data_IF_854245899120
#
_entry.id   IF_854245899120
#
_cell.length_a   1.000
_cell.length_b   1.000
_cell.length_c   1.000
_cell.angle_alpha   90.00
_cell.angle_beta   90.00
_cell.angle_gamma   90.00
#
_symmetry.space_group_name_H-M   'P 1'
#
loop_
_entity.id
_entity.type
_entity.pdbx_description
1 polymer ?
#
# COMPACT_ATOMS: atom_id res chain seq x y z
N UNK A 1 8.76 3.09 0.05
CA UNK A 1 10.15 1.57 0.58
C UNK A 1 9.52 0.96 -0.38
N UNK A 2 10.32 0.09 -0.88
CA UNK A 2 9.61 -1.12 -1.99
C UNK A 2 10.46 -2.24 -1.32
N UNK A 3 9.31 -3.43 -0.69
CA UNK A 3 9.74 -4.32 0.11
C UNK A 3 9.57 -5.70 -1.15
N UNK A 4 10.61 -6.81 -1.32
CA UNK A 4 11.07 -7.75 -1.92
C UNK A 4 10.03 -8.96 -1.15
N UNK A 5 8.55 -8.92 -2.04
CA UNK A 5 7.71 -10.31 -1.93
C UNK A 5 8.06 -11.62 -2.35
N UNK A 6 8.27 -13.01 -1.82
CA UNK A 6 8.62 -13.94 -2.33
C UNK A 6 7.19 -15.01 -2.04
N UNK A 7 6.45 -15.69 -2.97
CA UNK A 7 5.50 -16.58 -2.73
C UNK A 7 5.29 -17.94 -3.32
N UNK A 8 5.16 -18.71 -3.09
CA UNK A 8 5.84 -20.03 -4.32
C UNK A 8 4.36 -21.36 -3.31
N UNK A 9 3.44 -22.00 -4.31
CA UNK A 9 2.73 -22.76 -3.95
C UNK A 9 1.60 -23.14 -4.78
N UNK A 10 0.84 -24.55 -4.29
CA UNK A 10 0.03 -24.74 -5.82
C UNK A 10 -1.36 -23.76 -6.13
N UNK A 11 -1.34 -23.98 -7.26
CA UNK A 11 -1.71 -22.84 -7.80
C UNK A 11 -1.55 -21.42 -8.19
N UNK A 12 0.33 -20.81 -7.42
CA UNK A 12 0.90 -20.33 -8.36
C UNK A 12 1.59 -19.97 -8.92
N UNK A 13 1.43 -19.36 -10.17
CA UNK A 13 1.83 -19.50 -11.32
C UNK A 13 3.72 -19.43 -11.21
N UNK A 14 4.41 -19.95 -11.77
CA UNK A 14 6.08 -20.35 -11.67
C UNK A 14 6.94 -18.70 -12.14
N UNK A 15 7.52 -17.93 -11.89
CA UNK A 15 8.15 -17.21 -12.87
C UNK A 15 7.10 -15.72 -13.28
N UNK A 16 5.85 -15.90 -12.20
CA UNK A 16 5.04 -14.53 -11.99
C UNK A 16 5.47 -13.13 -11.18
N UNK A 17 4.78 -11.88 -11.59
CA UNK A 17 5.06 -10.66 -11.06
C UNK A 17 3.62 -10.32 -10.75
N UNK A 18 3.78 -9.56 -9.76
CA UNK A 18 2.65 -9.43 -9.17
C UNK A 18 2.48 -7.43 -8.96
N UNK A 19 1.46 -7.11 -9.95
CA UNK A 19 1.42 -5.81 -10.42
C UNK A 19 0.33 -4.97 -9.47
N UNK A 20 0.12 -5.79 -8.61
CA UNK A 20 -1.13 -5.20 -7.90
C UNK A 20 -0.22 -4.36 -6.74
N UNK A 21 -0.59 -2.90 -5.72
CA UNK A 21 -0.60 -2.39 -5.15
C UNK A 21 -0.67 -3.55 -3.63
N UNK A 22 0.22 -4.62 -3.05
CA UNK A 22 0.41 -4.82 -1.63
C UNK A 22 0.96 -4.18 -0.71
N UNK A 23 0.57 -4.19 0.83
CA UNK A 23 1.24 -3.83 1.64
C UNK A 23 1.20 -4.75 2.59
N UNK A 24 2.12 -4.54 4.06
CA UNK A 24 2.37 -5.44 5.12
C UNK A 24 0.83 -6.29 5.72
N UNK A 25 0.02 -5.25 6.00
CA UNK A 25 -0.94 -4.92 6.43
C UNK A 25 -2.14 -6.06 6.07
N UNK A 26 -1.85 -6.75 4.60
CA UNK A 26 -2.52 -7.49 3.78
C UNK A 26 -1.89 -9.13 3.90
N UNK A 27 -0.85 -9.07 4.57
CA UNK A 27 -0.39 -10.29 4.86
C UNK A 27 -1.31 -11.49 5.94
N UNK A 28 -1.57 -10.67 6.79
CA UNK A 28 -2.30 -11.31 8.09
C UNK A 28 -3.34 -12.19 7.59
N UNK A 29 -4.18 -11.17 6.80
CA UNK A 29 -5.35 -11.84 5.84
C UNK A 29 -5.34 -12.58 5.12
N UNK A 30 -4.51 -12.44 4.09
CA UNK A 30 -3.69 -13.57 2.94
C UNK A 30 -3.89 -15.17 3.87
N UNK A 31 -2.68 -14.63 4.82
CA UNK A 31 -2.39 -16.00 5.36
C UNK A 31 -3.67 -17.01 6.14
N UNK A 32 -4.33 -15.79 6.71
CA UNK A 32 -5.82 -16.53 7.29
C UNK A 32 -6.37 -16.80 6.13
N UNK A 33 -6.37 -16.40 5.12
CA UNK A 33 -7.37 -16.72 4.36
C UNK A 33 -7.44 -18.17 3.90
N UNK A 34 -6.07 -18.27 3.45
CA UNK A 34 -4.91 -19.51 3.43
C UNK A 34 -5.07 -20.93 4.15
N UNK A 35 -5.64 -20.29 5.77
CA UNK A 35 -5.39 -21.31 6.74
C UNK A 35 -7.28 -21.71 6.66
N UNK A 36 -8.13 -21.14 6.23
CA UNK A 36 -9.83 -21.29 6.10
C UNK A 36 -9.94 -20.44 7.39
N UNK A 37 -9.22 -19.29 7.64
CA UNK A 37 -9.91 -18.49 8.72
C UNK A 37 -10.65 -16.82 8.57
N UNK A 38 -11.34 -16.70 8.85
CA UNK A 38 -11.88 -15.34 8.55
C UNK A 38 -11.14 -14.35 9.19
N UNK A 39 -10.11 -13.17 8.65
CA UNK A 39 -9.71 -12.10 8.90
C UNK A 39 -11.01 -11.69 10.34
N UNK A 40 -9.93 -11.28 11.18
CA UNK A 40 -10.60 -10.33 12.71
C UNK A 40 -11.20 -8.96 11.88
N UNK A 41 -12.25 -8.01 12.42
CA UNK A 41 -12.79 -7.04 11.88
C UNK A 41 -11.71 -5.87 12.23
N UNK A 42 -10.75 -6.21 13.19
CA UNK A 42 -9.80 -5.30 13.49
C UNK A 42 -8.62 -4.99 12.25
N UNK A 43 -8.63 -6.06 11.35
CA UNK A 43 -7.62 -5.63 10.47
C UNK A 43 -8.09 -4.56 9.02
N UNK A 44 -6.83 -3.87 8.92
CA UNK A 44 -7.09 -2.90 8.05
C UNK A 44 -6.73 -3.54 6.35
N UNK A 45 -5.70 -4.60 6.37
CA UNK A 45 -5.33 -5.05 5.38
C UNK A 45 -6.40 -5.85 4.62
N UNK A 46 -6.60 -6.42 3.02
CA UNK A 46 -7.63 -7.48 2.67
C UNK A 46 -6.45 -8.67 2.05
N UNK A 47 -7.13 -10.02 1.67
CA UNK A 47 -6.53 -10.73 1.02
C UNK A 47 -6.12 -11.12 -0.19
N UNK A 48 -4.94 -10.91 -0.49
CA UNK A 48 -4.40 -10.55 -2.27
C UNK A 48 -4.69 -12.33 -3.02
N UNK A 49 -4.81 -13.34 -2.23
CA UNK A 49 -5.01 -14.37 -2.34
C UNK A 49 -5.45 -14.74 -4.06
N UNK A 50 -6.32 -14.03 -3.99
CA UNK A 50 -7.70 -14.36 -5.25
C UNK A 50 -6.77 -13.82 -6.05
N UNK A 51 -6.46 -12.72 -6.18
CA UNK A 51 -5.06 -11.85 -7.41
C UNK A 51 -3.91 -12.78 -7.99
N UNK A 52 -3.45 -13.64 -6.54
CA UNK A 52 -2.52 -14.39 -6.55
C UNK A 52 -2.77 -16.19 -7.58
N UNK A 53 -3.26 -16.88 -7.04
CA UNK A 53 -3.91 -18.14 -7.24
C UNK A 53 -5.01 -18.65 -8.00
N UNK A 54 -4.61 -18.59 -9.13
CA UNK A 54 -5.22 -19.41 -10.53
C UNK A 54 -5.84 -20.67 -10.44
N UNK A 55 -6.52 -21.29 -10.66
CA UNK A 55 -7.35 -22.53 -10.08
C UNK A 55 -6.51 -23.29 -11.38
N UNK A 56 -5.62 -24.42 -10.98
CA UNK A 56 -4.74 -25.26 -10.96
C UNK A 56 -5.11 -25.88 -12.23
N UNK A 57 -4.55 -26.51 -13.71
CA UNK A 57 -5.17 -27.37 -14.81
C UNK A 57 -5.39 -28.36 -13.93
N UNK A 58 -6.15 -29.32 -14.30
CA UNK A 58 -6.71 -30.48 -13.93
C UNK A 58 -5.57 -31.63 -13.56
N UNK A 59 -4.07 -31.62 -14.21
CA UNK A 59 -3.28 -32.40 -13.77
C UNK A 59 -2.02 -31.65 -12.79
N UNK A 60 -3.09 -30.84 -12.25
CA UNK A 60 -2.21 -30.19 -11.15
C UNK A 60 -2.48 -30.47 -9.61
N UNK A 61 -1.44 -30.42 -8.20
CA UNK A 61 -2.14 -30.71 -7.25
C UNK A 61 -3.07 -30.24 -7.00
N UNK A 62 -3.92 -30.76 -6.25
CA UNK A 62 -5.63 -29.73 -6.17
C UNK A 62 -4.99 -28.76 -4.50
N UNK A 63 -5.69 -27.68 -4.50
CA UNK A 63 -5.26 -26.53 -3.77
C UNK A 63 -6.45 -26.92 -2.70
N UNK A 64 -6.17 -26.51 -1.22
CA UNK A 64 -6.27 -26.90 -0.36
C UNK A 64 -7.87 -26.72 -0.03
N UNK A 65 -8.64 -27.31 0.65
CA UNK A 65 -9.71 -27.05 0.77
C UNK A 65 -10.30 -25.57 1.14
N UNK A 66 -9.27 -25.52 2.29
CA UNK A 66 -9.05 -23.79 2.82
C UNK A 66 -9.32 -22.83 1.65
N UNK A 67 -8.09 -22.72 0.85
CA UNK A 67 -7.63 -22.00 -0.10
C UNK A 67 -8.95 -21.97 -1.12
N UNK A 68 -9.84 -23.68 -1.49
CA UNK A 68 -10.80 -23.12 -2.14
C UNK A 68 -12.00 -22.50 -1.97
N UNK A 69 -12.47 -22.59 -0.46
CA UNK A 69 -13.57 -22.18 -0.08
C UNK A 69 -13.04 -20.62 -0.10
N UNK A 70 -11.93 -20.25 0.61
CA UNK A 70 -11.43 -18.77 -0.12
C UNK A 70 -11.95 -17.97 -0.68
N UNK A 71 -11.80 -18.63 -1.97
CA UNK A 71 -10.80 -18.18 -3.19
C UNK A 71 -13.16 -18.05 -3.83
N UNK A 72 -13.76 -18.83 -3.18
CA UNK A 72 -15.32 -18.76 -3.69
C UNK A 72 -15.97 -18.08 -2.45
N UNK A 73 -15.21 -17.61 -1.65
CA UNK A 73 -16.12 -16.24 -0.50
C UNK A 73 -15.41 -15.32 -1.57
N UNK A 74 -14.43 -15.07 -2.49
CA UNK A 74 -13.98 -13.62 -2.59
C UNK A 74 -13.37 -13.63 -4.24
N UNK A 75 -14.22 -13.68 -5.09
CA UNK A 75 -14.37 -14.13 -6.17
C UNK A 75 -13.13 -12.78 -7.50
N UNK A 76 -12.89 -13.68 -8.64
CA UNK A 76 -11.33 -12.71 -8.87
C UNK A 76 -11.89 -11.69 -9.28
N UNK A 77 -12.90 -11.36 -9.93
CA UNK A 77 -13.56 -10.19 -10.93
C UNK A 77 -13.88 -9.15 -9.84
N UNK A 78 -14.49 -9.62 -8.11
CA UNK A 78 -14.63 -8.55 -7.49
C UNK A 78 -13.50 -8.07 -7.36
N UNK A 79 -12.74 -8.73 -6.23
CA UNK A 79 -11.47 -8.53 -5.69
C UNK A 79 -10.96 -7.60 -6.92
N UNK A 80 -10.82 -7.79 -8.07
CA UNK A 80 -10.05 -7.26 -8.88
C UNK A 80 -10.47 -5.84 -8.87
N UNK A 81 -11.51 -5.44 -9.33
CA UNK A 81 -12.44 -4.36 -9.22
C UNK A 81 -12.40 -3.14 -8.73
N UNK A 82 -12.30 -3.93 -7.11
CA UNK A 82 -12.24 -3.30 -5.74
C UNK A 82 -10.69 -2.96 -5.34
N UNK A 83 -10.11 -3.70 -5.91
CA UNK A 83 -8.67 -3.52 -5.34
C UNK A 83 -8.17 -2.01 -5.66
N UNK A 84 -7.09 -1.68 -4.40
CA UNK A 84 -7.17 -0.70 -4.76
C UNK A 84 -5.44 -0.17 -5.47
N UNK A 85 -5.94 1.14 -5.71
CA UNK A 85 -4.63 1.54 -6.92
C UNK A 85 -3.77 2.52 -6.12
N UNK A 86 -3.68 3.09 -4.60
CA UNK A 86 -3.15 3.61 -3.79
C UNK A 86 -2.79 3.16 -2.49
N UNK A 87 -1.53 3.54 -2.26
CA UNK A 87 -1.27 3.24 -0.68
C UNK A 87 -1.16 4.06 0.38
N UNK A 88 -1.03 3.76 1.56
CA UNK A 88 -0.94 4.72 2.51
C UNK A 88 0.63 4.50 2.93
N UNK A 89 0.97 5.35 3.60
CA UNK A 89 2.50 5.17 4.56
C UNK A 89 2.22 6.07 5.89
N UNK A 90 2.86 5.55 6.94
CA UNK A 90 2.53 6.47 7.82
C UNK A 90 4.00 5.74 8.72
N UNK A 91 4.99 7.42 9.19
CA UNK A 91 6.54 7.24 9.87
C UNK A 91 6.32 8.14 11.07
N UNK A 92 6.62 7.89 12.07
CA UNK A 92 6.75 8.02 13.26
C UNK A 92 8.26 8.09 13.81
N UNK A 93 8.99 9.05 14.37
CA UNK A 93 9.74 10.09 15.14
C UNK A 93 9.71 8.83 16.09
N UNK A 94 10.86 7.96 17.15
CA UNK A 94 10.64 7.02 18.30
C UNK A 94 11.60 7.93 18.72
N UNK A 95 12.47 8.77 18.88
CA UNK A 95 13.23 9.23 19.66
C UNK A 95 14.68 8.74 19.84
N UNK A 96 15.77 9.20 20.49
CA UNK A 96 17.32 8.77 20.61
C UNK A 96 17.03 7.06 21.47
N UNK A 97 15.68 7.15 22.52
CA UNK A 97 15.50 5.98 23.20
C UNK A 97 16.55 4.70 23.42
N UNK A 98 17.61 5.09 23.26
CA UNK A 98 18.87 4.10 23.56
C UNK A 98 19.30 2.80 22.47
N UNK A 99 18.38 3.24 21.60
CA UNK A 99 18.18 1.84 20.67
C UNK A 99 18.93 2.26 19.58
N UNK A 100 19.36 4.06 18.58
CA UNK A 100 20.38 3.52 17.77
C UNK A 100 21.65 4.70 18.25
N UNK A 101 22.06 5.01 19.74
CA UNK A 101 23.02 5.59 20.06
C UNK A 101 22.87 7.31 19.58
N UNK A 102 23.64 7.83 20.81
CA UNK A 102 23.12 9.18 20.76
C UNK A 102 23.85 10.09 19.78
N UNK A 103 25.33 9.47 19.41
CA UNK A 103 26.35 10.18 18.56
C UNK A 103 26.50 10.22 17.11
N UNK A 104 25.67 9.33 16.69
CA UNK A 104 24.85 9.83 15.07
C UNK A 104 23.32 9.39 14.94
N UNK A 105 22.64 10.00 15.06
CA UNK A 105 20.59 10.22 15.36
C UNK A 105 21.07 10.29 13.48
N UNK A 106 20.43 8.95 13.30
CA UNK A 106 19.79 8.54 11.81
C UNK A 106 18.55 9.25 11.54
N UNK A 107 18.03 9.74 12.33
CA UNK A 107 16.80 10.55 12.27
C UNK A 107 16.30 11.36 13.49
N UNK A 108 15.48 12.80 12.94
CA UNK A 108 15.55 13.96 13.95
C UNK A 108 14.11 14.16 14.04
N UNK A 109 13.25 14.58 15.28
CA UNK A 109 11.72 14.93 15.43
C UNK A 109 11.52 15.37 14.22
N UNK A 110 11.63 16.09 13.74
CA UNK A 110 11.35 16.66 11.87
C UNK A 110 11.00 15.40 10.97
N UNK A 111 11.56 14.51 11.06
CA UNK A 111 10.92 13.16 10.31
C UNK A 111 9.91 12.38 10.80
N UNK A 112 8.82 13.03 10.77
CA UNK A 112 7.27 12.02 11.07
C UNK A 112 6.71 12.65 9.82
N UNK A 113 6.09 11.58 8.86
CA UNK A 113 4.80 11.89 8.01
C UNK A 113 3.80 10.69 7.39
N UNK A 114 3.01 11.50 6.81
CA UNK A 114 2.24 10.66 6.58
C UNK A 114 2.22 10.80 4.70
N UNK A 115 1.75 9.55 4.09
CA UNK A 115 1.93 9.72 2.48
C UNK A 115 0.89 8.89 1.91
N UNK A 116 0.72 9.56 0.52
CA UNK A 116 0.33 8.84 -0.44
C UNK A 116 1.18 8.01 -1.64
N UNK A 117 0.98 7.05 -1.86
CA UNK A 117 1.62 6.34 -3.43
C UNK A 117 0.26 6.39 -3.98
N UNK A 118 0.01 7.01 -5.35
CA UNK A 118 -0.92 6.82 -6.08
C UNK A 118 -0.04 5.86 -7.17
N UNK A 119 -0.56 4.91 -7.29
CA UNK A 119 0.15 4.07 -9.04
C UNK A 119 -0.90 4.28 -10.07
N UNK A 120 -0.31 5.34 -10.87
CA UNK A 120 -0.40 5.42 -12.49
C UNK A 120 0.28 4.85 -13.07
N UNK A 121 -0.23 5.04 -14.44
CA UNK A 121 -0.05 3.85 -15.64
C UNK A 121 1.08 4.17 -16.40
N UNK A 122 2.67 2.90 -16.36
CA UNK A 122 3.03 3.35 -17.57
C UNK A 122 2.30 1.82 -18.50
N UNK A 123 2.88 1.13 -19.94
CA UNK A 123 2.19 0.86 -21.01
C UNK A 123 1.22 -0.48 -20.69
N UNK A 124 0.32 -0.16 -21.57
CA UNK A 124 -0.93 -1.38 -21.39
C UNK A 124 -0.03 -2.48 -21.78
N UNK A 125 -0.17 -3.67 -21.22
CA UNK A 125 -0.09 -4.97 -21.55
C UNK A 125 -1.72 -4.96 -21.97
N UNK A 126 -1.96 -5.89 -23.32
CA UNK A 126 -3.50 -6.02 -23.45
C UNK A 126 -4.55 -6.59 -22.65
N UNK A 127 -4.06 -7.03 -21.19
CA UNK A 127 -4.63 -7.94 -20.70
C UNK A 127 -4.73 -6.87 -19.18
N UNK A 128 -4.97 -6.05 -18.91
CA UNK A 128 -4.71 -5.24 -18.01
C UNK A 128 -5.87 -4.58 -16.74
N UNK A 129 -6.47 -6.31 -16.23
CA UNK A 129 -7.47 -5.70 -14.94
C UNK A 129 -7.22 -4.28 -14.78
N UNK A 130 -5.85 -4.23 -14.03
CA UNK A 130 -5.36 -3.15 -13.01
C UNK A 130 -6.35 -1.87 -12.84
N UNK A 131 -6.75 -1.90 -11.59
CA UNK A 131 -7.50 -0.12 -11.18
C UNK A 131 -5.90 0.62 -11.23
N UNK A 132 -6.56 2.17 -11.86
CA UNK A 132 -5.14 3.10 -11.74
C UNK A 132 -5.23 3.96 -11.12
N UNK A 133 -4.84 4.81 -10.59
CA UNK A 133 -5.37 6.00 -10.14
C UNK A 133 -5.45 7.20 -10.71
N UNK A 134 -6.75 7.58 -10.62
CA UNK A 134 -6.83 8.81 -11.91
C UNK A 134 -5.79 9.80 -11.37
N UNK A 135 -5.27 10.48 -10.49
CA UNK A 135 -4.47 11.22 -9.79
C UNK A 135 -3.04 10.54 -10.74
N UNK A 136 -2.57 9.75 -11.61
CA UNK A 136 -1.42 9.24 -12.07
C UNK A 136 -0.53 8.88 -11.11
N UNK A 137 0.98 9.11 -11.73
CA UNK A 137 1.74 7.48 -10.95
C UNK A 137 2.80 8.77 -9.68
N UNK A 138 1.68 9.51 -8.61
CA UNK A 138 2.32 10.35 -7.66
C UNK A 138 2.72 9.56 -6.49
N UNK A 139 3.95 10.35 -6.07
CA UNK A 139 4.06 10.42 -4.45
C UNK A 139 3.67 11.44 -3.84
N UNK A 140 2.62 11.81 -2.63
CA UNK A 140 2.79 12.60 -2.30
C UNK A 140 2.70 12.31 -0.13
N UNK A 141 3.56 13.14 0.14
CA UNK A 141 3.69 12.86 1.55
C UNK A 141 3.70 14.90 2.42
N UNK A 142 3.51 14.92 3.59
CA UNK A 142 2.91 14.98 4.68
C UNK A 142 4.06 15.44 5.53
N UNK A 143 4.80 16.54 6.10
CA UNK A 143 6.07 16.10 7.36
C UNK A 143 5.57 16.73 8.27
N UNK A 144 5.64 16.36 9.38
CA UNK A 144 5.82 17.25 11.13
C UNK A 144 6.77 16.87 11.58
N UNK A 145 6.83 17.55 12.63
CA UNK A 145 7.30 17.88 13.67
C UNK A 145 6.61 16.99 15.23
N UNK A 146 7.59 16.14 15.70
CA UNK A 146 7.20 15.60 16.94
C UNK A 146 7.68 14.28 17.60
N UNK A 147 7.50 14.07 18.73
CA UNK A 147 8.18 12.82 19.62
C UNK A 147 7.38 11.81 20.11
N UNK A 148 7.48 10.43 20.43
CA UNK A 148 6.67 9.48 20.83
C UNK A 148 5.59 9.76 20.13
N UNK A 149 5.12 9.36 18.94
CA UNK A 149 3.73 9.72 18.46
C UNK A 149 2.95 10.96 18.71
N UNK A 150 3.44 12.02 19.66
CA UNK A 150 2.97 13.26 19.51
C UNK A 150 2.79 13.97 18.39
N UNK A 151 2.20 13.81 17.29
CA UNK A 151 2.47 14.47 16.04
C UNK A 151 1.06 15.03 15.66
N UNK A 152 1.12 16.28 14.96
CA UNK A 152 -0.22 16.95 14.61
C UNK A 152 -0.31 17.37 13.05
N UNK A 153 -0.42 16.30 12.36
CA UNK A 153 -0.65 16.45 11.21
C UNK A 153 -1.70 17.35 10.33
N UNK A 154 -2.66 18.04 11.43
CA UNK A 154 -3.53 19.40 11.18
C UNK A 154 -3.05 20.01 10.63
N UNK A 155 -1.41 20.96 10.62
CA UNK A 155 -0.73 21.85 10.49
C UNK A 155 0.94 21.39 10.21
N UNK A 156 0.90 20.14 8.87
CA UNK A 156 2.04 19.60 8.60
C UNK A 156 3.27 21.04 8.14
N UNK A 157 4.48 20.89 8.43
CA UNK A 157 5.47 21.61 8.14
C UNK A 157 6.05 21.60 6.98
N UNK A 158 6.42 20.41 6.44
CA UNK A 158 6.80 20.28 4.98
C UNK A 158 6.09 19.50 4.59
N UNK A 159 5.57 19.48 2.82
CA UNK A 159 4.97 19.09 1.41
C UNK A 159 6.32 18.45 0.74
N UNK A 160 6.22 16.96 0.47
CA UNK A 160 6.84 16.65 -0.84
C UNK A 160 5.94 16.48 -2.08
N UNK A 161 5.97 16.59 -3.29
CA UNK A 161 5.18 15.68 -4.56
C UNK A 161 6.38 15.57 -5.63
N UNK A 162 5.91 14.30 -5.52
CA UNK A 162 6.80 13.81 -7.10
C UNK A 162 5.68 12.60 -8.28
N UNK A 163 6.23 13.28 -8.98
CA UNK A 163 5.73 12.63 -10.30
C UNK A 163 6.83 11.19 -10.07
N UNK A 164 6.68 9.87 -10.43
CA UNK A 164 7.05 8.64 -10.47
C UNK A 164 7.76 8.43 -11.56
N UNK A 165 6.86 9.12 -13.21
CA UNK A 165 6.48 8.61 -14.36
C UNK A 165 8.13 9.39 -15.51
N UNK A 166 7.88 10.22 -14.81
CA UNK A 166 9.30 11.71 -14.47
C UNK A 166 9.90 11.80 -14.10
N UNK A 167 9.81 11.57 -12.69
CA UNK A 167 11.36 11.48 -11.69
C UNK A 167 10.88 10.84 -11.06
N UNK A 168 11.57 9.49 -11.18
CA UNK A 168 11.79 7.89 -10.93
C UNK A 168 12.58 7.99 -9.50
N UNK A 169 13.30 9.14 -9.34
CA UNK A 169 14.31 9.22 -8.04
C UNK A 169 13.89 10.27 -7.25
N UNK A 170 12.74 10.74 -7.29
CA UNK A 170 12.34 11.52 -6.57
C UNK A 170 13.06 13.23 -5.46
N UNK A 171 13.80 13.34 -7.45
CA UNK A 171 15.07 14.50 -6.93
C UNK A 171 14.75 16.03 -6.77
N UNK A 172 12.94 15.98 -7.61
CA UNK A 172 12.63 17.53 -7.89
C UNK A 172 11.25 17.51 -7.20
N UNK A 173 11.56 17.76 -6.12
CA UNK A 173 10.14 18.23 -5.36
C UNK A 173 8.98 19.43 -6.19
N UNK A 174 7.55 18.82 -6.58
CA UNK A 174 7.46 19.44 -7.30
C UNK A 174 6.07 20.30 -6.38
N UNK A 175 5.53 19.98 -5.40
CA UNK A 175 4.73 20.59 -4.56
C UNK A 175 4.69 21.91 -4.64
N UNK A 176 5.74 23.12 -4.66
CA UNK A 176 5.47 24.32 -4.61
C UNK A 176 4.91 25.12 -6.33
N UNK A 177 4.83 24.24 -7.35
CA UNK A 177 4.47 24.22 -8.37
C UNK A 177 3.15 23.93 -8.53
N UNK A 178 2.50 22.71 -8.23
CA UNK A 178 1.17 21.89 -8.26
C UNK A 178 0.11 23.16 -7.89
N UNK A 179 -1.28 22.94 -8.83
CA UNK A 179 -2.22 23.88 -8.42
C UNK A 179 -2.50 23.04 -6.97
N UNK A 180 -3.45 24.34 -6.31
CA UNK A 180 -4.27 24.53 -5.16
C UNK A 180 -5.34 23.27 -5.17
N UNK A 181 -5.68 23.23 -6.41
CA UNK A 181 -6.79 22.02 -6.52
C UNK A 181 -6.27 20.43 -6.11
N UNK A 182 -5.19 20.02 -6.82
CA UNK A 182 -4.73 19.20 -6.47
C UNK A 182 -3.81 18.99 -5.12
N UNK A 183 -3.33 19.99 -4.61
CA UNK A 183 -2.92 20.31 -3.48
C UNK A 183 -3.39 20.15 -2.49
N UNK A 184 -4.75 20.44 -2.58
CA UNK A 184 -6.64 20.05 -1.71
C UNK A 184 -7.18 18.65 -1.87
N UNK A 185 -6.73 18.09 -3.22
CA UNK A 185 -7.21 16.82 -3.13
C UNK A 185 -6.26 15.65 -2.56
N UNK A 186 -5.19 15.88 -2.65
CA UNK A 186 -4.08 14.95 -2.24
C UNK A 186 -4.14 15.37 -0.01
N UNK A 187 -4.44 16.56 0.10
CA UNK A 187 -4.54 16.93 1.52
C UNK A 187 -5.76 16.05 2.13
N UNK A 188 -6.33 16.54 0.89
CA UNK A 188 -7.83 15.54 2.05
C UNK A 188 -7.72 14.19 1.62
N UNK A 189 -7.29 13.57 0.71
CA UNK A 189 -6.95 11.79 0.61
C UNK A 189 -6.11 11.28 1.90
N UNK A 190 -4.97 11.63 1.83
CA UNK A 190 -3.97 11.76 3.04
C UNK A 190 -4.65 11.63 4.93
N UNK A 191 -5.31 12.18 4.76
CA UNK A 191 -6.06 12.56 6.06
C UNK A 191 -6.99 12.01 6.42
N UNK A 192 -7.70 11.78 5.14
CA UNK A 192 -9.04 10.57 5.42
C UNK A 192 -8.52 9.25 5.52
N UNK A 193 -7.04 9.13 4.92
CA UNK A 193 -7.06 7.74 5.51
C UNK A 193 -5.71 7.26 6.82
N UNK A 194 -5.43 8.46 7.01
CA UNK A 194 -4.94 8.87 8.54
C UNK A 194 -5.69 8.38 9.57
N UNK A 195 -7.34 8.71 8.78
CA UNK A 195 -8.57 8.77 10.14
C UNK A 195 -9.05 7.57 9.84
N UNK A 196 -9.31 6.67 8.65
CA UNK A 196 -9.78 5.78 8.34
C UNK A 196 -9.46 4.73 9.32
N UNK A 197 -10.06 3.53 9.54
CA UNK A 197 -9.84 2.42 10.29
C UNK A 197 -10.98 1.38 9.63
N UNK A 198 -10.15 0.09 9.83
CA UNK A 198 -10.85 -0.98 9.36
C UNK A 198 -11.47 -1.10 8.36
N UNK A 199 -12.66 -1.52 7.78
CA UNK A 199 -13.35 -1.35 6.59
C UNK A 199 -14.08 -0.15 5.87
N UNK A 200 -13.55 0.85 6.72
CA UNK A 200 -13.96 2.49 6.34
C UNK A 200 -12.77 2.65 5.10
N UNK A 201 -11.60 2.40 5.08
CA UNK A 201 -10.73 2.79 4.62
C UNK A 201 -10.50 2.66 3.06
N UNK A 202 -11.83 1.51 2.57
CA UNK A 202 -12.30 0.67 1.41
C UNK A 202 -12.04 1.88 0.20
#
# INVERSE_FOLDING_TARGET
>A
VRVHFLITGPGIAPNSTFDFPATNVDLAPTLLGMAGLDPPAGMDGKSFLPLLVTPPPPAAPKLPLSVQRHLDSYPLHQVHAEWRSQVFFEHYYVGLGGYCGADSPIELPDNNFIAVRSIGGGAVGADSLTTRSPLGNLLYAEFQHGTDGNVDFATPAHFELFDLDTDPWQLNNTYAAASDALKATLHQQVQEWLRCRERSCA
#
